data_IF_517380573082
#
_entry.id   IF_517380573082
#
_cell.length_a   1.000
_cell.length_b   1.000
_cell.length_c   1.000
_cell.angle_alpha   90.00
_cell.angle_beta   90.00
_cell.angle_gamma   90.00
#
_symmetry.space_group_name_H-M   'P 1'
#
loop_
_entity.id
_entity.type
_entity.pdbx_description
1 polymer ?
#
# COMPACT_ATOMS: atom_id res chain seq x y z
N UNK A 1 -5.97 -12.42 43.81
CA UNK A 1 -6.68 -13.26 42.70
C UNK A 1 -7.87 -13.04 42.44
N UNK A 2 -8.73 -12.02 43.13
CA UNK A 2 -9.88 -11.50 42.33
C UNK A 2 -9.98 -10.64 41.23
N UNK A 3 -8.90 -9.79 41.14
CA UNK A 3 -8.53 -9.29 40.02
C UNK A 3 -8.39 -10.03 38.10
N UNK A 4 -7.65 -11.09 38.48
CA UNK A 4 -7.76 -12.19 37.53
C UNK A 4 -8.80 -12.31 37.20
N UNK A 5 -10.12 -12.80 37.94
CA UNK A 5 -11.11 -13.62 38.02
C UNK A 5 -11.95 -12.57 37.01
N UNK A 6 -11.59 -11.37 37.67
CA UNK A 6 -12.56 -10.03 36.67
C UNK A 6 -12.12 -10.04 35.52
N UNK A 7 -10.66 -9.72 34.94
CA UNK A 7 -10.20 -10.09 33.56
C UNK A 7 -10.85 -11.25 32.93
N UNK A 8 -10.61 -12.38 33.53
CA UNK A 8 -11.42 -13.23 32.63
C UNK A 8 -13.10 -13.14 32.36
N UNK A 9 -13.93 -12.96 33.57
CA UNK A 9 -15.23 -12.44 33.02
C UNK A 9 -15.48 -11.34 32.29
N UNK A 10 -14.87 -10.28 32.45
CA UNK A 10 -14.73 -9.49 31.28
C UNK A 10 -14.57 -9.66 29.71
N UNK A 11 -13.92 -10.73 29.52
CA UNK A 11 -13.61 -11.21 28.22
C UNK A 11 -14.45 -12.30 27.31
N UNK A 12 -14.89 -12.82 28.68
CA UNK A 12 -15.93 -13.95 28.61
C UNK A 12 -17.40 -12.88 28.08
N UNK A 13 -17.21 -11.59 29.01
CA UNK A 13 -18.53 -10.99 28.28
C UNK A 13 -18.87 -10.67 27.16
N UNK A 14 -17.35 -9.91 26.70
CA UNK A 14 -17.29 -9.25 25.56
C UNK A 14 -17.40 -10.04 24.91
N UNK A 15 -16.71 -11.38 24.13
CA UNK A 15 -16.83 -12.31 23.56
C UNK A 15 -18.40 -13.38 23.48
N UNK A 16 -18.94 -12.99 24.22
CA UNK A 16 -20.67 -13.40 24.79
C UNK A 16 -21.74 -12.38 23.84
N UNK A 17 -21.38 -11.22 23.96
CA UNK A 17 -22.09 -9.73 23.52
C UNK A 17 -21.46 -9.63 22.15
N UNK A 18 -20.59 -9.76 22.02
CA UNK A 18 -19.97 -9.54 20.89
C UNK A 18 -19.99 -10.55 19.42
N UNK A 19 -20.13 -11.52 19.74
CA UNK A 19 -20.67 -13.24 19.05
C UNK A 19 -19.52 -13.42 18.66
N UNK A 20 -18.22 -13.26 18.55
CA UNK A 20 -16.76 -12.72 18.68
C UNK A 20 -16.47 -14.61 18.16
N UNK A 21 -16.09 -15.05 17.27
CA UNK A 21 -15.89 -16.60 16.49
C UNK A 21 -14.60 -16.23 16.11
N UNK A 22 -13.11 -17.20 17.39
CA UNK A 22 -12.21 -16.87 16.89
C UNK A 22 -11.62 -17.74 15.49
N UNK A 23 -11.91 -18.61 14.85
CA UNK A 23 -12.56 -19.61 14.34
C UNK A 23 -12.30 -18.49 12.50
N UNK A 24 -13.43 -17.68 12.51
CA UNK A 24 -13.89 -16.97 11.54
C UNK A 24 -12.78 -15.77 11.27
N UNK A 25 -12.37 -15.48 12.84
CA UNK A 25 -11.59 -14.07 12.85
C UNK A 25 -10.35 -14.35 12.52
N UNK A 26 -9.65 -15.22 12.45
CA UNK A 26 -8.48 -16.13 12.08
C UNK A 26 -8.50 -16.16 10.45
N UNK A 27 -9.75 -17.26 10.12
CA UNK A 27 -9.82 -17.01 8.91
C UNK A 27 -9.52 -15.69 7.96
N UNK A 28 -10.42 -15.20 7.90
CA UNK A 28 -10.30 -13.71 7.75
C UNK A 28 -9.43 -13.09 7.68
N UNK A 29 -8.06 -13.02 8.95
CA UNK A 29 -6.87 -12.68 9.59
C UNK A 29 -5.65 -13.53 8.62
N UNK A 30 -5.73 -14.87 8.20
CA UNK A 30 -5.49 -15.51 7.21
C UNK A 30 -5.19 -15.57 5.58
N UNK A 31 -6.57 -15.07 5.75
CA UNK A 31 -7.22 -14.50 4.08
C UNK A 31 -6.89 -12.94 3.56
N UNK A 32 -6.89 -12.36 4.70
CA UNK A 32 -6.38 -11.14 4.70
C UNK A 32 -4.58 -10.96 4.49
N UNK A 33 -3.97 -11.83 5.45
CA UNK A 33 -2.27 -11.86 5.48
C UNK A 33 -2.07 -12.82 3.95
N UNK A 34 -2.41 -13.90 3.28
CA UNK A 34 -2.47 -14.19 2.16
C UNK A 34 -2.14 -13.42 1.01
N UNK A 35 -3.45 -12.21 1.22
CA UNK A 35 -3.76 -11.73 0.49
C UNK A 35 -2.39 -10.25 0.38
N UNK A 36 -2.07 -9.95 1.26
CA UNK A 36 -0.77 -9.19 1.71
C UNK A 36 0.21 -9.43 1.95
N UNK A 37 0.85 -10.85 2.01
CA UNK A 37 2.04 -11.22 2.55
C UNK A 37 2.99 -11.42 1.21
N UNK A 38 3.03 -10.70 -0.13
CA UNK A 38 3.77 -10.73 -0.81
C UNK A 38 4.65 -9.81 -1.18
N UNK A 39 5.42 -9.45 -0.62
CA UNK A 39 6.97 -8.84 -0.37
C UNK A 39 6.95 -8.48 -1.60
N UNK A 40 6.73 -7.15 -2.30
CA UNK A 40 7.36 -6.14 -3.20
C UNK A 40 8.68 -6.18 -4.01
N UNK A 41 8.77 -7.46 -4.85
CA UNK A 41 9.93 -7.38 -5.51
C UNK A 41 9.98 -6.50 -7.01
N UNK A 42 11.46 -5.78 -7.42
CA UNK A 42 11.40 -4.76 -8.74
C UNK A 42 12.04 -5.58 -9.45
N UNK A 43 11.94 -5.44 -10.56
CA UNK A 43 12.65 -5.93 -11.68
C UNK A 43 12.48 -5.59 -12.84
N UNK A 44 13.08 -5.65 -13.78
CA UNK A 44 13.39 -4.88 -15.24
C UNK A 44 13.27 -5.78 -16.27
N UNK A 45 12.57 -5.30 -17.00
CA UNK A 45 12.16 -6.19 -18.36
C UNK A 45 12.02 -5.57 -19.62
N UNK A 46 12.72 -5.86 -20.72
CA UNK A 46 12.56 -5.89 -21.93
C UNK A 46 11.56 -6.46 -22.90
N UNK A 47 10.37 -5.42 -23.30
CA UNK A 47 9.57 -5.84 -24.19
C UNK A 47 9.58 -6.78 -25.46
N UNK A 48 9.38 -7.85 -25.13
CA UNK A 48 9.76 -9.10 -26.45
C UNK A 48 8.44 -9.89 -26.86
N UNK A 49 7.54 -9.18 -26.17
CA UNK A 49 6.30 -10.06 -26.95
C UNK A 49 5.51 -9.17 -28.05
N UNK A 50 5.76 -9.80 -29.21
CA UNK A 50 4.77 -9.12 -30.31
C UNK A 50 3.72 -8.87 -29.88
N UNK A 51 2.82 -9.38 -28.98
CA UNK A 51 1.09 -9.61 -28.81
C UNK A 51 1.27 -7.87 -27.80
N UNK A 52 1.85 -7.62 -27.63
CA UNK A 52 2.11 -5.90 -26.86
C UNK A 52 2.21 -4.86 -27.60
N UNK A 53 3.20 -4.90 -28.30
CA UNK A 53 3.71 -4.19 -29.38
C UNK A 53 2.67 -3.01 -29.87
N UNK A 54 2.46 -1.70 -29.54
CA UNK A 54 0.84 -0.78 -29.96
C UNK A 54 0.00 -0.92 -28.81
N UNK A 55 0.48 -1.96 -27.69
CA UNK A 55 -0.94 -1.73 -26.49
C UNK A 55 -0.59 -1.27 -25.55
N UNK A 56 -1.63 -0.44 -25.21
CA UNK A 56 -1.67 0.71 -23.86
C UNK A 56 -1.42 -0.46 -22.59
N UNK A 57 -0.82 0.26 -21.52
CA UNK A 57 -0.64 0.05 -20.63
C UNK A 57 -1.48 -0.74 -19.72
N UNK A 58 -2.62 -0.05 -20.05
CA UNK A 58 -4.24 -0.48 -18.88
C UNK A 58 -4.31 -1.48 -19.39
N UNK A 59 -4.40 -1.99 -21.20
CA UNK A 59 -4.91 -2.96 -21.89
C UNK A 59 -3.93 -4.28 -20.67
N UNK A 60 -2.53 -4.15 -20.48
CA UNK A 60 -2.17 -5.43 -20.07
C UNK A 60 -2.57 -5.19 -18.99
N UNK A 61 -2.87 -4.37 -17.94
CA UNK A 61 -3.56 -4.52 -16.58
C UNK A 61 -4.51 -5.31 -16.57
N UNK A 62 -5.34 -5.15 -17.66
CA UNK A 62 -6.75 -5.86 -18.03
C UNK A 62 -6.57 -7.19 -18.21
N UNK A 63 -4.97 -7.92 -18.80
CA UNK A 63 -4.73 -8.87 -19.50
C UNK A 63 -4.12 -10.19 -18.01
N UNK A 64 -3.92 -9.14 -17.15
CA UNK A 64 -2.93 -9.64 -16.44
C UNK A 64 -3.55 -9.47 -14.88
N UNK A 65 -5.39 -9.69 -15.33
CA UNK A 65 -6.36 -9.13 -13.81
C UNK A 65 -6.05 -9.63 -12.50
N UNK A 66 -5.92 -10.90 -12.32
CA UNK A 66 -5.68 -12.04 -10.90
C UNK A 66 -3.96 -11.38 -10.16
N UNK A 67 -3.00 -10.86 -11.32
CA UNK A 67 -1.43 -10.59 -11.03
C UNK A 67 -1.41 -9.10 -10.18
N UNK A 68 -0.32 -9.37 -9.24
CA UNK A 68 -0.36 -8.07 -8.68
C UNK A 68 1.13 -7.46 -9.01
N UNK A 69 1.23 -6.23 -9.98
CA UNK A 69 1.74 -5.33 -10.41
C UNK A 69 1.81 -4.14 -10.46
N UNK A 70 2.70 -3.54 -11.05
CA UNK A 70 2.51 -1.87 -11.06
C UNK A 70 3.89 -1.81 -12.13
N UNK A 71 3.76 -0.88 -13.38
CA UNK A 71 4.52 -1.02 -14.19
C UNK A 71 4.94 1.18 -13.61
N UNK A 72 6.34 0.96 -13.33
CA UNK A 72 6.62 2.50 -12.76
C UNK A 72 6.68 3.54 -13.78
N UNK A 73 7.78 3.00 -14.44
CA UNK A 73 8.83 3.60 -15.95
C UNK A 73 9.24 3.12 -16.73
N UNK A 74 9.56 3.67 -17.81
CA UNK A 74 9.90 3.00 -19.07
C UNK A 74 11.06 3.68 -19.76
N UNK A 75 11.86 2.94 -20.19
CA UNK A 75 13.06 3.50 -20.78
C UNK A 75 12.52 3.36 -22.54
N UNK A 76 12.55 4.35 -23.03
CA UNK A 76 11.73 4.26 -24.54
C UNK A 76 13.67 3.77 -25.23
N UNK A 77 13.58 2.56 -25.87
CA UNK A 77 14.76 2.49 -26.81
C UNK A 77 15.44 3.24 -27.85
N UNK A 78 14.23 3.97 -28.49
CA UNK A 78 14.16 5.39 -29.68
C UNK A 78 15.08 6.19 -29.03
N UNK A 79 14.40 6.58 -28.07
CA UNK A 79 14.91 7.97 -28.01
C UNK A 79 15.95 8.18 -26.83
N UNK A 80 16.35 7.07 -25.71
CA UNK A 80 17.02 6.59 -24.83
C UNK A 80 16.91 7.50 -23.49
N UNK A 81 15.39 7.71 -23.55
CA UNK A 81 14.88 8.50 -22.16
C UNK A 81 14.19 7.65 -21.41
N UNK A 82 14.29 8.17 -20.44
CA UNK A 82 13.33 7.31 -18.83
C UNK A 82 12.18 8.09 -19.10
N UNK A 83 10.98 7.91 -19.00
CA UNK A 83 9.42 8.34 -18.47
C UNK A 83 9.04 7.56 -17.23
N UNK A 84 7.64 7.82 -17.04
CA UNK A 84 6.74 7.67 -15.88
C UNK A 84 5.94 7.46 -16.56
N UNK A 85 5.67 6.12 -16.05
CA UNK A 85 3.98 5.37 -17.15
C UNK A 85 3.21 5.73 -16.65
N UNK A 86 2.29 6.04 -17.91
CA UNK A 86 0.73 5.93 -17.13
C UNK A 86 -0.17 5.07 -18.25
N UNK A 87 -1.05 4.87 -17.74
CA UNK A 87 -2.57 4.10 -18.28
C UNK A 87 -2.25 4.43 -19.78
N UNK A 88 -2.12 5.02 -20.61
CA UNK A 88 -2.20 5.38 -21.86
C UNK A 88 -0.81 4.98 -22.58
N UNK A 89 0.49 4.73 -21.88
CA UNK A 89 1.79 4.96 -22.37
C UNK A 89 1.80 3.49 -23.20
N UNK A 90 2.14 3.43 -23.95
CA UNK A 90 1.98 2.10 -25.54
C UNK A 90 3.54 1.82 -25.57
N UNK A 91 3.35 -0.05 -25.55
CA UNK A 91 4.42 0.00 -25.10
C UNK A 91 4.96 -0.72 -26.51
N UNK A 92 6.40 -0.92 -26.76
CA UNK A 92 7.13 -0.80 -28.47
C UNK A 92 8.23 -1.91 -27.75
N UNK A 93 8.73 -2.63 -29.36
CA UNK A 93 9.70 -3.29 -29.01
C UNK A 93 10.97 -2.68 -28.36
N UNK A 94 11.48 -3.82 -27.67
CA UNK A 94 12.84 -3.09 -26.97
C UNK A 94 12.34 -2.45 -25.85
N UNK A 95 11.42 -1.66 -25.77
CA UNK A 95 11.35 -0.66 -24.11
C UNK A 95 11.76 -2.12 -23.24
N UNK A 96 12.31 -0.94 -22.08
CA UNK A 96 12.55 -1.48 -20.92
C UNK A 96 11.55 -0.99 -20.12
N UNK A 97 11.03 -1.64 -19.16
CA UNK A 97 10.59 -0.99 -18.13
C UNK A 97 10.66 -1.49 -16.50
N UNK A 98 10.53 -1.16 -15.70
CA UNK A 98 10.45 -0.86 -14.54
C UNK A 98 9.16 -1.58 -13.59
N UNK A 99 8.92 -2.82 -13.37
CA UNK A 99 8.38 -3.02 -12.65
C UNK A 99 8.25 -3.70 -11.40
N UNK A 100 7.37 -3.47 -10.48
CA UNK A 100 7.14 -3.75 -8.97
C UNK A 100 6.09 -4.70 -8.70
N UNK A 101 6.53 -6.03 -8.24
CA UNK A 101 5.48 -7.18 -8.52
C UNK A 101 5.55 -8.04 -7.50
N UNK A 102 5.39 -9.02 -7.21
CA UNK A 102 5.01 -10.19 -6.06
C UNK A 102 6.24 -11.67 -6.46
N UNK A 103 7.01 -12.03 -5.71
CA UNK A 103 7.79 -13.04 -5.67
C UNK A 103 6.89 -14.06 -7.10
N UNK A 104 5.82 -14.25 -6.24
CA UNK A 104 4.77 -15.37 -6.44
C UNK A 104 4.75 -14.91 -8.39
N UNK A 105 4.36 -13.54 -8.82
CA UNK A 105 3.49 -13.70 -9.85
C UNK A 105 4.85 -12.76 -10.97
N UNK A 106 6.31 -12.73 -10.23
CA UNK A 106 7.28 -12.64 -11.40
C UNK A 106 7.71 -13.56 -12.04
N UNK A 107 7.15 -14.43 -12.34
CA UNK A 107 7.80 -15.54 -13.38
C UNK A 107 7.07 -15.75 -14.01
N UNK A 108 5.62 -15.14 -13.69
CA UNK A 108 4.26 -15.10 -15.46
C UNK A 108 4.44 -13.86 -15.56
N UNK A 109 4.75 -12.90 -14.96
CA UNK A 109 4.95 -11.53 -15.88
C UNK A 109 6.19 -10.91 -16.75
N UNK A 110 7.42 -12.07 -16.43
CA UNK A 110 8.16 -12.39 -16.94
C UNK A 110 8.24 -12.55 -18.51
N UNK A 111 7.66 -14.34 -18.21
CA UNK A 111 7.13 -14.75 -19.58
C UNK A 111 6.07 -14.46 -20.37
N UNK A 112 5.59 -13.39 -19.90
CA UNK A 112 4.04 -12.92 -20.17
C UNK A 112 4.66 -11.32 -20.95
N UNK A 113 5.77 -10.69 -20.54
CA UNK A 113 5.96 -9.33 -21.21
C UNK A 113 7.82 -9.34 -22.23
N UNK A 114 8.44 -10.74 -20.94
CA UNK A 114 9.51 -10.63 -22.12
C UNK A 114 11.04 -11.12 -21.03
N UNK A 115 11.97 -10.52 -21.50
CA UNK A 115 12.85 -11.13 -21.12
C UNK A 115 13.54 -10.10 -19.93
N UNK A 116 14.06 -10.96 -18.69
CA UNK A 116 14.74 -10.28 -17.48
C UNK A 116 15.87 -9.52 -17.89
N UNK A 117 16.61 -8.19 -17.48
CA UNK A 117 17.73 -7.51 -17.69
C UNK A 117 17.81 -6.91 -15.98
N UNK A 118 19.47 -6.70 -16.04
CA UNK A 118 20.02 -6.18 -14.99
C UNK A 118 19.96 -4.81 -15.33
N UNK A 119 19.34 -4.07 -14.59
CA UNK A 119 19.56 -2.32 -14.65
C UNK A 119 19.47 -2.04 -13.53
N UNK A 120 20.38 -1.28 -12.69
CA UNK A 120 20.80 -0.61 -11.44
C UNK A 120 19.60 0.26 -11.28
N UNK A 121 19.24 1.11 -10.13
CA UNK A 121 18.44 1.32 -10.00
C UNK A 121 18.46 3.08 -10.17
N UNK A 122 19.70 3.29 -10.28
CA UNK A 122 20.66 4.71 -10.57
C UNK A 122 20.05 4.79 -12.62
N UNK A 123 20.16 4.07 -13.46
CA UNK A 123 19.87 4.18 -14.51
C UNK A 123 18.50 4.16 -14.55
N UNK A 124 17.26 3.66 -13.98
CA UNK A 124 15.84 4.21 -13.75
C UNK A 124 15.67 5.76 -13.46
N UNK A 125 16.64 6.59 -12.76
CA UNK A 125 16.50 7.61 -12.23
C UNK A 125 17.62 8.46 -12.37
N UNK A 126 17.52 8.75 -13.96
CA UNK A 126 19.32 9.39 -14.40
C UNK A 126 19.06 10.32 -13.27
N UNK A 127 20.39 11.23 -13.06
CA UNK A 127 20.50 12.66 -12.26
C UNK A 127 19.45 14.16 -13.13
N UNK A 128 20.24 13.81 -14.44
CA UNK A 128 19.12 14.70 -15.25
C UNK A 128 17.73 14.90 -15.66
N UNK A 129 16.97 13.83 -14.64
CA UNK A 129 15.74 13.49 -14.75
C UNK A 129 15.11 14.36 -14.31
N UNK A 130 13.64 15.35 -14.62
CA UNK A 130 12.46 15.67 -14.33
C UNK A 130 11.80 15.04 -13.03
N UNK A 131 12.56 13.55 -12.52
CA UNK A 131 11.78 12.85 -11.59
C UNK A 131 12.48 12.33 -10.55
N UNK A 132 11.35 12.49 -9.08
CA UNK A 132 12.15 12.41 -8.04
C UNK A 132 11.29 10.87 -7.77
N UNK A 133 12.22 10.05 -6.64
CA UNK A 133 11.75 8.84 -6.01
C UNK A 133 11.75 9.25 -4.80
N UNK A 134 10.44 9.52 -4.33
CA UNK A 134 10.42 9.93 -2.26
C UNK A 134 9.66 8.93 -1.54
N UNK A 135 9.82 8.35 -0.33
CA UNK A 135 9.32 7.85 0.49
C UNK A 135 8.17 9.27 1.46
N UNK A 136 6.76 8.52 1.43
CA UNK A 136 5.89 9.87 2.10
C UNK A 136 4.89 8.56 3.07
N UNK A 137 5.07 9.63 4.04
CA UNK A 137 4.50 9.16 5.32
C UNK A 137 2.99 9.74 4.92
N UNK A 138 1.89 8.19 5.58
CA UNK A 138 0.80 8.47 5.85
C UNK A 138 0.42 8.79 6.72
N UNK A 139 -0.20 9.71 7.15
CA UNK A 139 -0.30 10.94 8.76
C UNK A 139 -1.97 10.95 9.04
N UNK A 140 -2.88 11.37 7.68
CA UNK A 140 -3.95 11.72 7.79
C UNK A 140 -4.97 10.36 8.51
N UNK A 141 -5.85 10.45 9.52
CA UNK A 141 -6.73 9.07 9.79
C UNK A 141 -7.96 9.08 9.11
N UNK A 142 -8.57 10.19 8.05
CA UNK A 142 -9.12 10.20 7.34
C UNK A 142 -8.62 9.11 6.01
N UNK A 143 -7.72 8.98 6.07
CA UNK A 143 -7.24 8.45 4.07
C UNK A 143 -7.11 6.39 5.18
N UNK A 144 -7.50 6.09 6.56
CA UNK A 144 -7.59 4.56 6.69
C UNK A 144 -8.60 3.83 6.04
N UNK A 145 -7.97 2.83 5.86
CA UNK A 145 -9.28 2.05 4.81
C UNK A 145 -9.57 2.81 3.15
N UNK A 146 -8.54 3.65 3.02
CA UNK A 146 -9.01 4.11 1.46
C UNK A 146 -8.52 3.15 0.53
N UNK A 147 -8.80 2.80 -0.54
CA UNK A 147 -8.47 2.45 -1.75
C UNK A 147 -7.20 3.24 -2.11
N UNK A 148 -6.09 2.90 -2.34
CA UNK A 148 -5.20 3.52 -3.29
C UNK A 148 -5.44 4.17 -4.40
N UNK A 149 -6.85 3.49 -5.50
CA UNK A 149 -7.14 3.64 -6.76
C UNK A 149 -8.44 5.03 -6.28
N UNK A 150 -9.06 4.35 -5.57
CA UNK A 150 -9.73 6.10 -5.30
C UNK A 150 -8.90 6.84 -5.19
N UNK A 151 -7.91 8.01 -4.37
CA UNK A 151 -7.13 8.79 -4.62
C UNK A 151 -6.66 9.11 -6.32
N UNK A 152 -6.85 8.59 -6.99
CA UNK A 152 -6.31 8.24 -8.48
C UNK A 152 -5.13 9.54 -8.51
N UNK A 153 -4.62 9.09 -7.83
CA UNK A 153 -2.58 10.18 -7.79
C UNK A 153 -2.30 10.16 -9.01
N UNK A 154 -2.44 8.78 -9.81
CA UNK A 154 -1.21 8.69 -11.20
C UNK A 154 -1.85 9.75 -12.11
N UNK A 155 -4.13 9.65 -12.31
CA UNK A 155 -4.47 10.44 -13.23
C UNK A 155 -4.41 12.18 -12.96
N UNK A 156 -4.77 12.34 -11.44
CA UNK A 156 -4.51 13.54 -10.95
C UNK A 156 -3.47 14.58 -10.80
N UNK A 157 -2.24 14.08 -10.66
CA UNK A 157 -0.62 14.14 -10.32
C UNK A 157 0.24 14.22 -11.07
N UNK A 158 0.18 13.08 -12.04
CA UNK A 158 0.95 12.42 -12.53
C UNK A 158 2.23 11.23 -11.93
N UNK A 159 1.93 11.01 -11.37
CA UNK A 159 2.58 10.62 -9.90
C UNK A 159 2.11 8.72 -10.22
N UNK A 160 3.64 8.23 -10.31
CA UNK A 160 3.14 6.82 -9.82
C UNK A 160 3.48 6.13 -8.16
N UNK A 161 2.99 5.37 -7.82
CA UNK A 161 3.16 4.61 -6.56
C UNK A 161 3.13 3.62 -6.75
N UNK A 162 4.78 3.05 -6.14
CA UNK A 162 5.01 1.93 -6.66
C UNK A 162 4.89 0.92 -5.59
N UNK A 163 5.11 0.85 -4.35
CA UNK A 163 5.13 0.43 -3.07
C UNK A 163 4.96 0.66 -1.90
N UNK A 164 4.31 0.22 -0.82
CA UNK A 164 4.06 0.55 0.36
C UNK A 164 4.76 -0.19 1.69
N UNK A 165 5.16 0.49 1.85
CA UNK A 165 5.88 -0.01 3.73
C UNK A 165 5.13 -0.03 4.72
N UNK A 166 4.71 -1.17 5.24
CA UNK A 166 3.69 -0.74 6.25
C UNK A 166 4.85 -2.51 7.13
N UNK A 167 4.77 -1.37 8.33
CA UNK A 167 5.75 -2.35 9.61
C UNK A 167 6.87 -3.59 9.10
N UNK A 168 6.90 -2.45 8.32
CA UNK A 168 8.49 -3.23 7.40
C UNK A 168 8.50 -3.83 6.37
N UNK A 169 7.06 -4.55 6.19
CA UNK A 169 6.88 -5.16 4.80
C UNK A 169 6.63 -4.17 3.71
N UNK A 170 7.07 -4.80 2.12
CA UNK A 170 6.71 -3.78 1.16
C UNK A 170 6.27 -4.54 0.25
N UNK A 171 4.88 -3.79 0.41
CA UNK A 171 3.99 -4.09 -0.44
C UNK A 171 3.87 -3.86 -1.78
N UNK A 172 3.19 -4.12 -2.63
CA UNK A 172 2.94 -4.13 -4.20
C UNK A 172 1.75 -2.90 -4.20
N UNK A 173 2.18 -1.84 -4.77
CA UNK A 173 1.25 -0.50 -4.60
C UNK A 173 -0.33 -0.73 -5.60
N UNK A 174 -1.04 -1.82 -5.28
CA UNK A 174 -1.97 -2.32 -6.11
C UNK A 174 -3.58 -1.34 -6.07
N UNK A 175 -4.45 -0.58 -6.82
CA UNK A 175 -5.24 -0.08 -7.13
C UNK A 175 -5.88 -0.68 -5.59
N UNK A 176 -6.31 -1.65 -5.39
CA UNK A 176 -6.96 -2.18 -4.52
C UNK A 176 -6.37 -2.21 -3.11
N UNK A 177 -5.49 -1.82 -3.04
CA UNK A 177 -4.21 -1.93 -1.11
C UNK A 177 -4.83 -0.56 -0.87
N UNK A 178 -5.66 -0.92 0.31
CA UNK A 178 -5.71 0.11 1.44
C UNK A 178 -5.13 0.66 1.94
N UNK A 179 -4.81 1.78 1.89
CA UNK A 179 -3.86 2.58 3.06
C UNK A 179 -4.25 2.74 4.40
N UNK A 180 -2.90 2.91 5.11
CA UNK A 180 -2.94 2.92 6.79
C UNK A 180 -2.31 3.72 7.14
N UNK A 181 -2.64 4.98 8.50
CA UNK A 181 -1.65 5.59 8.61
C UNK A 181 -0.61 4.70 9.23
N UNK A 182 0.50 5.20 9.23
CA UNK A 182 1.80 5.17 9.59
C UNK A 182 2.79 4.10 8.16
N UNK A 183 1.64 4.02 7.33
CA UNK A 183 2.71 3.54 5.76
C UNK A 183 3.14 4.41 5.45
N UNK A 184 3.97 3.82 4.68
CA UNK A 184 5.23 4.50 4.08
C UNK A 184 5.37 4.40 2.54
N UNK A 185 4.59 5.53 1.69
CA UNK A 185 4.06 5.08 0.48
C UNK A 185 5.51 5.48 -0.70
N UNK A 186 5.43 4.82 -1.48
CA UNK A 186 7.06 5.09 -2.38
C UNK A 186 6.28 5.82 -3.76
N UNK A 187 6.57 7.16 -3.96
CA UNK A 187 6.17 7.88 -5.05
C UNK A 187 7.06 7.96 -6.13
N UNK A 188 6.46 8.08 -7.49
CA UNK A 188 7.87 8.88 -8.30
C UNK A 188 6.99 9.86 -9.58
N UNK A 189 7.61 10.91 -9.46
CA UNK A 189 6.57 12.20 -10.23
C UNK A 189 7.78 13.06 -10.43
N UNK A 190 7.02 14.06 -10.95
CA UNK A 190 8.31 15.45 -10.71
C UNK A 190 7.96 15.79 -9.51
N UNK A 191 9.10 16.59 -9.23
CA UNK A 191 9.57 16.85 -7.39
C UNK A 191 8.02 17.77 -7.02
N UNK A 192 7.33 19.02 -7.92
CA UNK A 192 6.00 19.49 -7.82
C UNK A 192 4.89 18.80 -7.23
N UNK A 193 4.70 17.55 -7.90
CA UNK A 193 3.70 16.70 -8.10
C UNK A 193 3.78 15.63 -6.57
N UNK A 194 4.90 15.35 -6.44
CA UNK A 194 5.71 14.77 -5.11
C UNK A 194 5.54 15.58 -4.07
N UNK A 195 5.25 16.67 -4.22
CA UNK A 195 5.00 18.03 -2.28
C UNK A 195 3.94 17.72 -2.82
N UNK A 196 2.94 17.71 -3.71
CA UNK A 196 1.30 17.97 -4.02
C UNK A 196 0.20 16.66 -3.07
N UNK A 197 1.28 15.22 -3.26
CA UNK A 197 0.94 14.15 -3.04
C UNK A 197 1.23 13.83 -1.45
N UNK A 198 2.24 14.85 -1.18
CA UNK A 198 2.89 15.07 0.49
C UNK A 198 1.45 15.60 1.11
N UNK A 199 1.46 16.24 0.60
CA UNK A 199 0.65 17.35 1.39
C UNK A 199 -1.31 16.34 1.13
N UNK A 200 -1.09 15.67 0.17
CA UNK A 200 -2.60 15.00 0.52
C UNK A 200 -2.45 13.34 1.34
N UNK A 201 -1.28 12.97 1.59
CA UNK A 201 -0.97 12.08 2.30
C UNK A 201 -0.87 12.26 4.11
N UNK A 202 -0.72 13.65 4.00
CA UNK A 202 -0.07 14.39 5.27
C UNK A 202 1.50 14.23 5.56
N UNK A 203 2.05 13.27 5.74
CA UNK A 203 3.49 13.39 5.97
C UNK A 203 3.96 13.89 6.71
N UNK A 204 3.47 13.76 8.11
CA UNK A 204 3.82 14.69 9.03
C UNK A 204 4.00 13.95 10.56
N UNK A 205 5.40 13.56 10.65
CA UNK A 205 5.86 12.73 11.65
C UNK A 205 5.13 13.13 13.21
N UNK A 206 5.39 14.58 13.49
CA UNK A 206 4.44 15.38 14.23
C UNK A 206 3.39 14.35 14.97
N UNK A 207 1.99 14.38 13.43
CA UNK A 207 1.16 13.78 13.92
C UNK A 207 0.69 12.27 14.47
N UNK A 208 1.80 12.01 13.80
CA UNK A 208 1.90 10.42 14.40
C UNK A 208 2.30 10.11 15.66
N UNK A 209 3.01 10.75 16.55
CA UNK A 209 3.45 10.73 17.99
C UNK A 209 2.82 11.66 19.03
N UNK A 210 1.43 11.96 18.65
CA UNK A 210 0.80 13.07 19.38
C UNK A 210 -0.90 11.51 19.77
N UNK A 211 -0.30 11.35 20.91
CA UNK A 211 -1.75 10.38 20.79
C UNK A 211 -3.04 11.49 21.21
N UNK A 212 -4.36 10.11 20.82
CA UNK A 212 -5.44 10.79 21.03
C UNK A 212 -5.90 10.48 22.23
N UNK A 213 -5.76 11.18 22.95
CA UNK A 213 -5.95 11.61 24.99
C UNK A 213 -7.35 11.61 24.74
N UNK A 214 -8.30 11.95 23.77
CA UNK A 214 -9.97 11.74 24.31
C UNK A 214 -10.68 10.49 24.49
N UNK A 215 -10.46 9.23 24.05
CA UNK A 215 -10.69 8.12 24.40
C UNK A 215 -10.05 7.77 25.35
N UNK A 216 -8.87 8.23 26.10
CA UNK A 216 -8.16 7.87 27.53
C UNK A 216 -9.14 8.89 28.44
N UNK A 217 -9.20 9.74 28.09
CA UNK A 217 -10.05 10.76 29.13
C UNK A 217 -11.74 10.22 29.33
N UNK A 218 -12.48 9.85 28.07
CA UNK A 218 -13.71 9.25 28.00
C UNK A 218 -13.66 8.15 29.00
N UNK A 219 -12.55 6.59 28.44
CA UNK A 219 -12.92 5.58 29.62
C UNK A 219 -12.51 5.83 31.05
N UNK A 220 -11.52 6.95 31.23
CA UNK A 220 -11.20 7.21 32.63
C UNK A 220 -12.92 7.76 33.62
N UNK A 221 -13.12 8.42 32.83
CA UNK A 221 -14.60 9.30 33.21
C UNK A 221 -15.40 8.68 33.43
N UNK A 222 -16.12 7.48 32.46
CA UNK A 222 -16.80 6.65 32.29
C UNK A 222 -16.12 5.35 33.61
N UNK A 223 -15.11 5.15 33.57
CA UNK A 223 -14.64 4.14 34.91
C UNK A 223 -15.15 4.79 36.09
N UNK A 224 -15.05 6.18 36.46
CA UNK A 224 -15.00 6.78 37.75
C UNK A 224 -16.54 6.88 38.05
N UNK A 225 -17.69 7.52 36.96
CA UNK A 225 -19.14 6.98 37.26
C UNK A 225 -19.77 5.65 37.08
N UNK A 226 -18.93 4.99 36.56
CA UNK A 226 -19.72 3.26 36.75
C UNK A 226 -18.93 2.75 38.26
N UNK A 227 -17.63 3.21 38.81
CA UNK A 227 -17.52 2.76 40.20
C UNK A 227 -17.84 3.33 41.06
N UNK A 228 -18.34 4.86 40.76
CA UNK A 228 -19.31 5.49 41.82
C UNK A 228 -20.67 4.87 42.48
N UNK A 229 -21.18 4.04 41.52
CA UNK A 229 -22.16 2.71 41.74
C UNK A 229 -21.92 2.26 42.83
N UNK A 230 -22.99 2.67 44.01
CA UNK A 230 -22.76 1.70 44.96
C UNK A 230 -23.58 0.43 45.38
N UNK A 231 -22.74 -0.37 45.09
CA UNK A 231 -23.12 -2.18 44.85
C UNK A 231 -23.85 -2.72 46.09
N UNK A 232 -24.82 -2.73 46.47
CA UNK A 232 -25.20 -2.94 47.52
C UNK A 232 -25.45 -4.61 47.65
N UNK A 233 -24.82 -5.74 48.07
CA UNK A 233 -25.00 -6.96 48.01
C UNK A 233 -26.29 -7.08 49.59
N UNK A 234 -27.13 -8.15 49.06
CA UNK A 234 -27.69 -8.50 50.25
C UNK A 234 -27.64 -9.37 51.09
N UNK A 235 -26.69 -9.07 51.99
CA UNK A 235 -26.31 -9.98 53.12
C UNK A 235 -27.07 -11.41 53.71
#
# INVERSE_FOLDING_TARGET
PLGVVGIILSMLFVRYIFHISFDQETKKLEEENNVHNSEATPISLIVKNPALFGRKIMELAALLEHREFVISRIWRNKTNKVDIVTGSTILEEDDKIFVITTEHDAETIKTFIGQEIEMDRKQWIPAESAFVSRRILVTKPELTGTKLGDLQLRRLHGINVTRVNRAGVELVATQGLQLQVGDRVTVVGSELAVDKVSMILGNSMKRLNEPNLIPIFIGIALGIILGSIPISFPG
#
